data_IF_568592687451
#
_entry.id   IF_568592687451
#
_cell.length_a   1.000
_cell.length_b   1.000
_cell.length_c   1.000
_cell.angle_alpha   90.00
_cell.angle_beta   90.00
_cell.angle_gamma   90.00
#
_symmetry.space_group_name_H-M   'P 1'
#
loop_
_entity.id
_entity.type
_entity.pdbx_description
1 polymer ?
#
# COMPACT_ATOMS: atom_id res chain seq x y z
N UNK A 1 5.27 -11.30 -13.90
CA UNK A 1 4.44 -10.72 -12.83
C UNK A 1 4.58 -11.63 -12.01
N UNK A 2 4.98 -10.97 -10.84
CA UNK A 2 4.41 -11.95 -9.22
C UNK A 2 3.68 -10.77 -8.36
N UNK A 3 3.25 -11.71 -7.50
CA UNK A 3 2.15 -10.90 -6.71
C UNK A 3 2.78 -10.90 -5.13
N UNK A 4 2.67 -9.45 -5.29
CA UNK A 4 3.69 -9.18 -3.70
C UNK A 4 2.35 -8.91 -2.46
N UNK A 5 2.39 -9.73 -1.80
CA UNK A 5 0.91 -9.63 -0.84
C UNK A 5 1.70 -8.85 0.67
N UNK A 6 1.23 -8.05 1.42
CA UNK A 6 1.82 -7.42 2.99
C UNK A 6 0.20 -6.74 3.60
N UNK A 7 1.18 -6.61 4.74
CA UNK A 7 -0.20 -6.05 5.93
C UNK A 7 0.13 -5.35 6.40
N UNK A 8 -0.62 -4.06 6.47
CA UNK A 8 -0.32 -2.69 7.18
C UNK A 8 -1.70 -2.82 8.50
N UNK A 9 -1.30 -2.27 9.86
CA UNK A 9 -2.58 -2.03 10.75
C UNK A 9 -2.68 -0.67 10.21
N UNK A 10 -4.60 -1.02 10.96
CA UNK A 10 -4.93 0.79 10.56
C UNK A 10 -5.64 0.56 12.00
N UNK A 11 -5.02 2.03 12.38
CA UNK A 11 -5.38 2.97 13.42
C UNK A 11 -6.77 2.87 13.88
N UNK A 12 -7.08 3.23 15.14
CA UNK A 12 -8.88 3.34 15.44
C UNK A 12 -9.10 4.63 14.69
N UNK A 13 -10.42 4.42 13.60
CA UNK A 13 -10.70 5.27 13.00
C UNK A 13 -10.17 5.22 11.51
N UNK A 14 -9.21 4.77 11.41
CA UNK A 14 -8.21 4.48 9.88
C UNK A 14 -9.38 3.49 8.71
N UNK A 15 -10.05 3.24 9.25
CA UNK A 15 -11.02 1.71 7.93
C UNK A 15 -11.62 3.56 7.65
N UNK A 16 -12.55 4.24 7.91
CA UNK A 16 -12.99 5.21 7.47
C UNK A 16 -12.75 6.21 6.47
N UNK A 17 -11.23 6.51 7.03
CA UNK A 17 -10.24 7.49 6.00
C UNK A 17 -10.16 6.33 4.83
N UNK A 18 -9.66 5.44 5.25
CA UNK A 18 -9.00 4.60 3.98
C UNK A 18 -10.52 4.57 3.23
N UNK A 19 -11.71 4.16 3.59
CA UNK A 19 -13.00 4.36 2.67
C UNK A 19 -12.72 5.44 1.31
N UNK A 20 -12.90 6.35 2.57
CA UNK A 20 -12.92 7.84 2.27
C UNK A 20 -11.55 7.90 0.82
N UNK A 21 -10.64 7.40 0.95
CA UNK A 21 -9.28 8.07 0.02
C UNK A 21 -9.43 7.30 -0.83
N UNK A 22 -9.71 5.90 -0.67
CA UNK A 22 -9.94 4.93 -2.00
C UNK A 22 -11.07 5.55 -2.65
N UNK A 23 -12.30 5.99 -2.63
CA UNK A 23 -13.12 6.65 -3.43
C UNK A 23 -13.20 7.83 -3.87
N UNK A 24 -11.93 8.95 -2.98
CA UNK A 24 -11.31 10.07 -3.63
C UNK A 24 -10.43 9.98 -4.34
N UNK A 25 -9.32 9.51 -4.56
CA UNK A 25 -8.33 9.55 -4.64
C UNK A 25 -7.24 8.11 -5.76
N UNK A 26 -8.12 6.67 -5.66
CA UNK A 26 -7.36 5.75 -6.08
C UNK A 26 -8.41 5.25 -7.59
N UNK A 27 -9.90 5.42 -7.18
CA UNK A 27 -11.48 5.01 -8.12
C UNK A 27 -11.29 6.18 -9.23
N UNK A 28 -10.96 5.83 -10.34
CA UNK A 28 -10.72 6.35 -11.75
C UNK A 28 -10.01 7.72 -11.58
N UNK A 29 -8.74 7.27 -11.17
CA UNK A 29 -8.00 8.87 -11.20
C UNK A 29 -6.96 8.39 -11.50
N UNK A 30 -6.27 9.72 -12.55
CA UNK A 30 -5.23 9.34 -13.55
C UNK A 30 -3.95 9.59 -13.07
N UNK A 31 -3.76 10.42 -11.81
CA UNK A 31 -2.68 10.57 -10.98
C UNK A 31 -1.84 9.53 -9.89
N UNK A 32 -3.18 8.73 -10.18
CA UNK A 32 -2.81 7.38 -8.97
C UNK A 32 -2.35 6.23 -10.26
N UNK A 33 -2.77 6.66 -11.03
CA UNK A 33 -2.35 5.19 -12.05
C UNK A 33 -1.26 5.50 -12.84
N UNK A 34 -0.57 7.22 -12.71
CA UNK A 34 0.77 7.46 -13.35
C UNK A 34 1.77 7.36 -12.46
N UNK A 35 1.06 6.62 -11.12
CA UNK A 35 2.20 7.10 -10.10
C UNK A 35 2.59 5.58 -9.61
N UNK A 36 1.32 4.65 -9.78
CA UNK A 36 1.55 3.03 -9.70
C UNK A 36 2.06 2.31 -11.03
N UNK A 37 1.76 2.82 -12.52
CA UNK A 37 2.53 2.44 -13.38
C UNK A 37 4.16 2.60 -13.08
N UNK A 38 4.37 3.80 -12.66
CA UNK A 38 5.47 4.10 -12.66
C UNK A 38 6.44 3.77 -11.48
N UNK A 39 5.86 2.88 -10.41
CA UNK A 39 6.37 2.24 -9.55
C UNK A 39 6.67 0.59 -10.02
N UNK A 40 6.08 0.05 -11.15
CA UNK A 40 5.51 -0.72 -11.81
C UNK A 40 4.83 -1.74 -11.25
N UNK A 41 3.58 -1.03 -10.71
CA UNK A 41 2.30 -2.16 -10.43
C UNK A 41 1.49 -1.94 -11.19
N UNK A 42 0.86 -3.01 -11.91
CA UNK A 42 0.22 -3.07 -12.81
C UNK A 42 -1.71 -3.45 -12.17
N UNK A 43 -1.68 -3.31 -10.92
CA UNK A 43 -2.74 -4.27 -10.27
C UNK A 43 -2.31 -3.67 -8.61
N UNK A 44 -3.38 -3.15 -8.18
CA UNK A 44 -3.73 -2.70 -6.27
C UNK A 44 -4.63 -3.86 -5.88
N UNK A 45 -4.67 -4.70 -4.84
CA UNK A 45 -5.83 -4.90 -4.36
C UNK A 45 -6.03 -5.06 -2.83
N UNK A 46 -6.91 -4.47 -2.27
CA UNK A 46 -6.94 -4.21 -0.51
C UNK A 46 -7.95 -4.74 0.08
N UNK A 47 -7.91 -5.30 1.18
CA UNK A 47 -8.89 -5.90 1.70
C UNK A 47 -8.77 -5.52 3.27
N UNK A 48 -9.96 -4.97 4.22
CA UNK A 48 -9.70 -5.12 5.49
C UNK A 48 -9.91 -6.24 6.01
N UNK A 49 -9.30 -6.97 6.73
CA UNK A 49 -9.10 -7.63 7.72
C UNK A 49 -9.32 -7.07 9.48
N UNK A 50 -10.34 -7.69 9.91
CA UNK A 50 -10.87 -7.59 11.18
C UNK A 50 -10.00 -8.85 12.26
N UNK A 51 -9.31 -8.38 12.66
CA UNK A 51 -8.93 -9.66 14.28
C UNK A 51 -9.41 -9.00 15.50
N UNK A 52 -9.39 -9.87 16.85
CA UNK A 52 -9.24 -9.21 17.83
C UNK A 52 -8.14 -8.24 18.39
N UNK A 53 -7.06 -8.27 17.75
CA UNK A 53 -5.89 -7.25 18.10
C UNK A 53 -5.89 -5.77 17.59
N UNK A 54 -7.00 -6.05 16.50
CA UNK A 54 -7.18 -4.65 15.36
C UNK A 54 -7.32 -5.02 13.91
N UNK A 55 -7.18 -3.94 13.49
CA UNK A 55 -7.96 -4.20 12.52
C UNK A 55 -6.02 -3.63 11.37
N UNK A 56 -6.54 -5.02 10.22
CA UNK A 56 -5.33 -4.68 9.36
C UNK A 56 -6.00 -4.32 8.11
N UNK A 57 -4.90 -3.37 6.78
CA UNK A 57 -5.13 -3.69 5.27
C UNK A 57 -4.21 -4.36 5.18
N UNK A 58 -4.67 -5.59 4.49
CA UNK A 58 -4.07 -6.59 3.70
C UNK A 58 -3.67 -6.55 2.04
N UNK A 59 -2.96 -5.76 1.47
CA UNK A 59 -2.67 -5.22 0.22
C UNK A 59 -1.93 -6.38 -0.29
N UNK A 60 -2.09 -6.60 -1.48
CA UNK A 60 -1.62 -7.22 -3.06
C UNK A 60 -1.02 -6.78 -4.15
N UNK A 61 -0.08 -6.32 -4.33
CA UNK A 61 0.34 -5.69 -5.78
C UNK A 61 0.75 -6.80 -6.66
N UNK A 62 0.46 -6.74 -7.70
CA UNK A 62 1.24 -7.19 -8.79
C UNK A 62 2.42 -6.61 -9.75
N UNK A 63 3.85 -7.10 -9.52
CA UNK A 63 4.98 -6.41 -9.41
C UNK A 63 5.66 -7.22 -9.44
N UNK A 64 6.71 -7.62 -10.43
CA UNK A 64 7.92 -8.03 -10.48
C UNK A 64 9.47 -7.53 -9.33
N UNK A 65 9.47 -6.49 -9.18
CA UNK A 65 10.22 -6.00 -8.22
C UNK A 65 9.74 -4.86 -7.14
N UNK A 66 9.00 -5.59 -6.21
CA UNK A 66 8.16 -5.13 -4.42
C UNK A 66 9.34 -3.68 -4.53
N UNK A 67 10.53 -3.84 -4.36
CA UNK A 67 11.32 -2.86 -3.36
C UNK A 67 11.34 -1.94 -3.83
N UNK A 68 11.61 -2.03 -5.68
CA UNK A 68 11.36 -0.55 -6.38
C UNK A 68 9.98 -0.27 -6.00
N UNK A 69 8.95 -0.85 -6.40
CA UNK A 69 7.62 0.06 -6.28
C UNK A 69 7.61 0.70 -4.68
N UNK A 70 7.73 -0.26 -3.60
CA UNK A 70 7.63 0.57 -2.57
C UNK A 70 8.97 1.77 -2.16
N UNK A 71 9.57 1.77 -2.61
CA UNK A 71 10.72 2.56 -2.79
C UNK A 71 10.18 4.19 -3.55
N UNK A 72 9.61 3.62 -4.99
CA UNK A 72 8.79 4.85 -5.68
C UNK A 72 7.72 5.40 -4.69
N UNK A 73 7.03 4.67 -4.13
CA UNK A 73 5.89 5.49 -3.31
C UNK A 73 6.26 6.44 -2.08
N UNK A 74 7.57 5.62 -1.49
CA UNK A 74 8.42 6.72 -0.24
C UNK A 74 8.90 7.69 -1.07
N UNK A 75 9.55 8.12 -1.91
CA UNK A 75 10.64 8.88 -2.61
C UNK A 75 10.16 9.40 -3.50
N UNK A 76 8.33 9.29 -4.68
CA UNK A 76 8.14 9.90 -5.37
C UNK A 76 7.39 11.62 -4.79
N UNK A 77 7.90 12.65 -5.39
CA UNK A 77 7.82 14.17 -5.04
C UNK A 77 6.61 14.31 -6.17
N UNK A 78 6.16 13.38 -6.51
CA UNK A 78 4.49 13.74 -7.22
C UNK A 78 3.59 14.19 -6.47
N UNK A 79 2.36 14.78 -6.67
CA UNK A 79 1.57 15.30 -5.93
C UNK A 79 0.54 14.02 -4.81
N UNK A 80 0.17 13.11 -5.83
CA UNK A 80 -0.49 11.97 -5.53
C UNK A 80 0.03 11.25 -4.69
N UNK A 81 1.34 11.16 -4.66
CA UNK A 81 2.42 10.09 -3.71
C UNK A 81 2.93 10.68 -2.49
N UNK A 82 2.86 12.06 -2.53
CA UNK A 82 3.11 13.28 -1.20
C UNK A 82 1.48 13.01 -0.62
N UNK A 83 0.26 12.85 -1.09
CA UNK A 83 -0.94 12.84 -0.47
C UNK A 83 -1.09 11.46 0.82
N UNK A 84 -1.20 10.37 -0.64
CA UNK A 84 -0.83 9.20 -0.07
C UNK A 84 0.03 8.30 1.31
N UNK A 85 1.17 9.52 0.97
CA UNK A 85 2.25 9.36 2.61
C UNK A 85 1.25 10.00 3.99
N UNK A 86 1.11 11.19 3.54
CA UNK A 86 -0.36 11.48 4.78
C UNK A 86 -1.09 10.57 4.99
N UNK A 87 -1.67 10.04 3.66
CA UNK A 87 -2.71 8.96 4.33
C UNK A 87 -2.41 7.79 5.04
N UNK A 88 -1.43 7.25 4.12
CA UNK A 88 -1.04 6.24 5.38
C UNK A 88 -0.02 6.75 6.75
N UNK A 89 0.16 7.72 6.83
CA UNK A 89 0.67 8.18 8.28
C UNK A 89 -0.82 8.46 8.70
N UNK A 90 -1.37 9.03 8.82
CA UNK A 90 -2.83 9.42 9.09
C UNK A 90 -3.93 7.92 9.88
N UNK A 91 -4.10 6.81 8.47
CA UNK A 91 -4.66 5.56 8.96
C UNK A 91 -4.21 4.46 9.37
N UNK A 92 -2.95 4.53 9.21
CA UNK A 92 -1.78 3.27 9.60
C UNK A 92 -0.63 3.64 10.50
N UNK A 93 -0.48 4.65 10.77
CA UNK A 93 0.74 5.52 11.66
C UNK A 93 2.12 5.03 11.13
N UNK A 94 2.03 5.15 9.20
CA UNK A 94 3.31 5.26 8.98
C UNK A 94 3.77 5.61 8.22
N UNK A 95 4.94 6.60 8.00
CA UNK A 95 5.73 7.27 7.71
C UNK A 95 7.40 6.35 6.65
N UNK A 96 6.22 6.16 5.13
CA UNK A 96 7.01 5.36 4.71
C UNK A 96 8.42 5.81 4.05
N UNK A 97 8.17 7.52 4.05
CA UNK A 97 9.65 8.42 3.60
C UNK A 97 10.90 8.06 4.81
N UNK A 98 10.32 8.05 5.92
CA UNK A 98 11.16 8.05 6.70
C UNK A 98 11.68 6.89 7.08
N UNK A 99 10.90 5.58 7.52
CA UNK A 99 10.59 4.14 7.89
C UNK A 99 10.85 3.31 6.39
N UNK A 100 11.08 3.23 6.01
CA UNK A 100 10.61 2.09 4.54
C UNK A 100 10.33 1.12 4.95
N UNK A 101 9.23 0.53 4.45
CA UNK A 101 8.64 -1.33 4.87
C UNK A 101 10.25 -2.09 4.41
N UNK A 102 10.39 -3.07 5.55
CA UNK A 102 11.17 -3.93 4.97
C UNK A 102 9.99 -5.12 4.24
N UNK A 103 10.84 -5.94 3.31
CA UNK A 103 10.50 -6.97 2.46
C UNK A 103 9.99 -8.19 2.74
N UNK A 104 8.65 -8.64 3.30
CA UNK A 104 8.13 -9.71 3.60
C UNK A 104 9.02 -11.08 3.73
N UNK A 105 9.86 -11.62 4.25
CA UNK A 105 10.35 -12.90 4.71
C UNK A 105 10.05 -13.99 4.14
N UNK A 106 10.22 -14.81 3.10
CA UNK A 106 9.74 -16.56 2.28
C UNK A 106 10.11 -17.26 3.83
N UNK A 107 8.92 -17.79 4.52
CA UNK A 107 9.34 -18.51 5.41
C UNK A 107 8.98 -19.80 4.84
N UNK A 108 8.38 -20.42 3.81
CA UNK A 108 7.81 -21.29 3.26
C UNK A 108 7.46 -20.80 1.38
N UNK A 109 8.15 -21.87 0.92
CA UNK A 109 7.47 -21.84 -0.57
C UNK A 109 7.34 -23.54 -0.93
N UNK A 110 5.61 -23.65 -0.46
CA UNK A 110 5.40 -25.13 -0.42
C UNK A 110 5.01 -25.51 -2.35
N UNK A 111 5.31 -26.68 -2.42
CA UNK A 111 5.13 -26.67 -3.71
C UNK A 111 4.70 -28.66 -3.59
N UNK A 112 3.46 -28.70 -3.93
CA UNK A 112 2.59 -30.46 -4.13
C UNK A 112 3.17 -31.55 -5.11
#
# INVERSE_FOLDING_TARGET
MGNYCFTVPILPGGIELARKWNQENIVDNKEHDEVFKEAGISREHVWIQHLPQGDFAVASFETDNPEKSLRLLATSNKPWAVKFREHLNKAHGMDIAQSPMQLNEVAVNWKA
#
